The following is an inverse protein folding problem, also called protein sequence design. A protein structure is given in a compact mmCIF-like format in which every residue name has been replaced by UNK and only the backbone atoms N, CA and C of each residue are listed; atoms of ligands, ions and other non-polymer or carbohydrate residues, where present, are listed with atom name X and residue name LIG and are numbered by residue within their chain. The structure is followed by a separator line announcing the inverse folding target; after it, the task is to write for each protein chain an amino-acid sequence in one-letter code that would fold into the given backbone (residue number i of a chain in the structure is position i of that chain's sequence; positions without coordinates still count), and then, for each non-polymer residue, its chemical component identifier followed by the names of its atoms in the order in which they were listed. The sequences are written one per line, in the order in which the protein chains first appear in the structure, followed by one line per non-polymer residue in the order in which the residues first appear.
data_IF_728970964363
#
_entry.id   IF_728970964363
#
_cell.length_a   1.000
_cell.length_b   1.000
_cell.length_c   1.000
_cell.angle_alpha   90.00
_cell.angle_beta   90.00
_cell.angle_gamma   90.00
#
_symmetry.space_group_name_H-M   'P 1'
#
loop_
_entity.id
_entity.type
_entity.pdbx_description
1 polymer ?
#
# COMPACT_ATOMS: atom_id res chain seq x y z
N UNK A 1 -78.91 -31.60 4.95
CA UNK A 1 -77.43 -31.21 5.27
C UNK A 1 -76.99 -32.32 4.42
N UNK A 2 -76.23 -32.29 3.19
CA UNK A 2 -75.38 -33.16 2.26
C UNK A 2 -74.38 -33.49 2.53
N UNK A 3 -73.92 -34.66 3.10
CA UNK A 3 -72.30 -35.09 3.46
C UNK A 3 -71.54 -35.16 2.32
N UNK A 4 -71.08 -33.94 1.65
CA UNK A 4 -70.10 -34.52 0.42
C UNK A 4 -68.48 -35.02 1.11
N UNK A 5 -68.10 -36.19 0.92
CA UNK A 5 -67.40 -36.79 0.99
C UNK A 5 -65.98 -36.23 0.30
N UNK A 6 -65.47 -35.13 0.61
CA UNK A 6 -64.14 -34.85 0.44
C UNK A 6 -63.03 -35.61 -0.19
N UNK A 7 -62.74 -35.88 -1.49
CA UNK A 7 -61.62 -37.02 -1.80
C UNK A 7 -60.30 -36.38 -1.33
N UNK A 8 -59.21 -36.73 -0.80
CA UNK A 8 -57.98 -35.89 -0.95
C UNK A 8 -57.05 -37.02 -2.18
N UNK A 9 -56.35 -35.92 -3.06
CA UNK A 9 -55.26 -36.90 -3.20
C UNK A 9 -53.88 -37.44 -2.45
N UNK A 10 -53.87 -38.91 -3.36
CA UNK A 10 -53.30 -39.56 -2.10
C UNK A 10 -51.78 -39.10 -1.18
N UNK A 11 -51.02 -37.98 -1.94
CA UNK A 11 -50.14 -37.47 -1.87
C UNK A 11 -50.57 -36.21 -0.89
N UNK A 12 -51.57 -35.75 -0.66
CA UNK A 12 -51.68 -34.56 0.18
C UNK A 12 -51.57 -34.51 1.72
N UNK A 13 -51.38 -35.19 2.14
CA UNK A 13 -51.08 -35.64 3.52
C UNK A 13 -49.63 -35.32 3.75
N UNK A 14 -48.63 -35.80 2.49
CA UNK A 14 -46.88 -36.41 2.83
C UNK A 14 -46.53 -34.81 2.19
N UNK A 15 -47.08 -34.14 1.45
CA UNK A 15 -47.11 -32.76 0.44
C UNK A 15 -47.26 -31.70 1.82
N UNK A 16 -48.42 -31.89 2.86
CA UNK A 16 -48.75 -30.74 3.87
C UNK A 16 -47.69 -31.13 4.86
N UNK A 17 -47.14 -32.59 5.05
CA UNK A 17 -45.95 -33.00 6.10
C UNK A 17 -44.42 -32.13 5.45
N UNK A 18 -44.33 -32.29 4.72
CA UNK A 18 -42.95 -31.78 4.13
C UNK A 18 -43.16 -30.15 4.11
N UNK A 19 -44.32 -29.46 3.69
CA UNK A 19 -44.32 -27.96 3.25
C UNK A 19 -44.32 -27.32 5.37
N UNK A 20 -44.81 -28.28 6.05
CA UNK A 20 -45.08 -27.75 7.45
C UNK A 20 -43.36 -28.20 7.66
N UNK A 21 -42.80 -29.05 7.48
CA UNK A 21 -41.09 -29.09 7.73
C UNK A 21 -40.20 -28.19 6.81
N UNK A 22 -40.51 -27.84 5.92
CA UNK A 22 -39.67 -26.68 4.93
C UNK A 22 -40.24 -25.41 5.62
N UNK A 23 -41.13 -25.01 6.10
CA UNK A 23 -41.90 -24.08 6.87
C UNK A 23 -41.34 -23.94 8.31
N UNK A 24 -40.46 -24.52 8.82
CA UNK A 24 -40.11 -24.88 10.13
C UNK A 24 -41.39 -24.87 11.18
N UNK A 25 -42.55 -25.55 10.60
CA UNK A 25 -43.31 -25.28 11.93
C UNK A 25 -44.03 -26.97 12.81
N UNK A 26 -43.43 -27.73 11.69
CA UNK A 26 -43.31 -29.02 12.37
C UNK A 26 -41.51 -29.20 12.07
N UNK A 27 -40.95 -30.29 13.23
CA UNK A 27 -39.89 -30.52 13.20
C UNK A 27 -39.37 -32.31 13.14
N UNK A 28 -39.27 -32.94 12.66
CA UNK A 28 -39.36 -34.21 13.09
C UNK A 28 -38.10 -34.81 13.75
N UNK A 29 -37.74 -35.43 14.76
CA UNK A 29 -37.13 -35.62 16.13
C UNK A 29 -37.08 -36.71 16.57
N UNK A 30 -36.27 -37.91 16.11
CA UNK A 30 -36.26 -39.33 16.76
C UNK A 30 -37.42 -40.20 16.33
N UNK A 31 -38.09 -40.08 14.69
CA UNK A 31 -39.47 -40.41 14.11
C UNK A 31 -40.45 -39.50 14.51
N UNK A 32 -40.53 -38.93 15.56
CA UNK A 32 -42.22 -38.39 16.04
C UNK A 32 -41.70 -36.68 15.28
N UNK A 33 -43.09 -36.27 14.61
CA UNK A 33 -43.26 -34.93 14.31
C UNK A 33 -43.37 -33.92 15.91
N UNK A 34 -42.81 -32.86 16.02
CA UNK A 34 -42.70 -32.63 16.84
C UNK A 34 -43.17 -30.82 16.04
N UNK A 35 -44.25 -30.17 16.62
CA UNK A 35 -44.93 -28.86 16.50
C UNK A 35 -44.51 -27.59 17.14
N UNK A 36 -44.46 -26.38 16.63
CA UNK A 36 -44.16 -25.44 17.29
C UNK A 36 -45.18 -24.61 18.29
N UNK A 37 -44.53 -23.47 18.42
CA UNK A 37 -43.32 -22.41 17.83
C UNK A 37 -42.01 -22.93 18.56
N UNK A 38 -41.05 -23.18 17.65
CA UNK A 38 -39.61 -23.23 17.92
C UNK A 38 -38.83 -21.89 18.76
N UNK A 39 -37.90 -22.35 18.92
CA UNK A 39 -37.26 -21.23 19.39
C UNK A 39 -36.43 -20.61 18.07
N UNK A 40 -36.50 -19.05 17.85
CA UNK A 40 -35.91 -18.56 16.83
C UNK A 40 -34.92 -18.81 16.55
N UNK A 41 -34.03 -18.95 15.59
CA UNK A 41 -32.99 -18.61 15.47
C UNK A 41 -32.07 -18.02 15.85
N UNK A 42 -30.73 -18.03 16.03
CA UNK A 42 -29.84 -16.79 17.10
C UNK A 42 -29.62 -15.73 15.82
N UNK A 43 -29.18 -14.64 16.45
CA UNK A 43 -28.64 -13.61 15.64
C UNK A 43 -28.07 -14.13 14.98
N UNK A 44 -27.19 -13.48 13.82
CA UNK A 44 -25.85 -13.82 13.35
C UNK A 44 -25.25 -12.41 12.42
N UNK A 45 -24.13 -12.24 12.29
CA UNK A 45 -23.07 -11.29 11.71
C UNK A 45 -22.58 -12.11 9.94
N UNK A 46 -22.77 -11.46 8.79
CA UNK A 46 -21.46 -11.71 7.91
C UNK A 46 -20.66 -10.24 7.74
N UNK A 47 -19.40 -10.98 7.55
CA UNK A 47 -18.30 -9.23 7.23
C UNK A 47 -17.45 -9.75 6.37
N UNK A 48 -17.52 -9.08 4.94
CA UNK A 48 -16.61 -8.99 3.68
C UNK A 48 -16.18 -7.97 4.20
N UNK A 49 -14.93 -7.97 3.33
CA UNK A 49 -14.06 -7.10 3.31
C UNK A 49 -14.33 -7.11 1.33
N UNK A 50 -14.67 -5.69 0.88
CA UNK A 50 -15.17 -5.17 -0.74
C UNK A 50 -13.96 -4.70 -1.40
N UNK A 51 -12.87 -3.91 -0.02
CA UNK A 51 -11.75 -3.08 -0.76
C UNK A 51 -10.93 -2.92 0.07
N UNK A 52 -9.63 -1.98 0.13
CA UNK A 52 -8.74 -1.81 0.28
C UNK A 52 -7.85 -0.83 -0.05
N UNK A 53 -8.02 0.32 0.41
CA UNK A 53 -7.22 2.10 -0.23
C UNK A 53 -5.88 2.13 0.23
N UNK A 54 -4.78 1.78 -0.63
CA UNK A 54 -3.63 1.86 -0.05
C UNK A 54 -3.32 3.11 0.56
N UNK A 55 -3.62 4.51 0.00
CA UNK A 55 -3.19 5.88 0.11
C UNK A 55 -3.58 6.15 1.68
N UNK A 56 -5.40 5.74 1.80
CA UNK A 56 -6.03 6.30 3.11
C UNK A 56 -5.71 5.40 4.13
N UNK A 57 -5.08 3.88 3.85
CA UNK A 57 -5.01 2.78 4.51
C UNK A 57 -6.10 2.55 5.04
N UNK A 58 -7.70 2.54 4.67
CA UNK A 58 -9.10 2.23 5.14
C UNK A 58 -9.42 1.00 4.26
N UNK A 59 -10.04 -0.21 5.11
CA UNK A 59 -10.81 -0.92 4.28
C UNK A 59 -12.14 -0.35 4.33
N UNK A 60 -13.01 -1.29 3.10
CA UNK A 60 -14.32 -1.31 2.87
C UNK A 60 -15.04 -2.79 3.35
N UNK A 61 -16.13 -2.57 4.51
CA UNK A 61 -16.49 -3.83 5.11
C UNK A 61 -18.08 -4.00 4.41
N UNK A 62 -18.09 -4.70 4.05
CA UNK A 62 -20.18 -5.19 3.61
C UNK A 62 -20.45 -5.92 4.68
N UNK A 63 -21.42 -5.51 5.43
CA UNK A 63 -22.07 -5.99 6.81
C UNK A 63 -23.49 -6.14 6.40
N UNK A 64 -23.71 -7.53 6.89
CA UNK A 64 -25.39 -8.13 6.97
C UNK A 64 -25.41 -8.39 8.48
N UNK A 65 -26.35 -8.16 9.20
CA UNK A 65 -26.93 -8.90 10.44
C UNK A 65 -28.13 -9.38 10.03
N UNK A 66 -28.40 -11.01 10.65
CA UNK A 66 -29.66 -11.45 10.51
C UNK A 66 -30.23 -11.27 11.48
N UNK A 67 -31.72 -10.94 11.78
CA UNK A 67 -32.92 -11.31 13.15
C UNK A 67 -32.51 -10.38 13.86
N UNK A 68 -31.43 -9.32 13.36
CA UNK A 68 -30.99 -7.98 14.77
C UNK A 68 -30.43 -7.10 14.46
N UNK A 69 -29.84 -5.86 14.98
CA UNK A 69 -28.93 -4.60 14.83
C UNK A 69 -27.71 -5.39 14.97
N UNK A 70 -26.36 -4.37 14.05
CA UNK A 70 -25.24 -5.58 14.16
C UNK A 70 -24.57 -4.04 15.07
N UNK A 71 -23.30 -4.42 16.05
CA UNK A 71 -22.65 -3.14 17.03
C UNK A 71 -21.27 -3.69 16.75
N UNK A 72 -20.37 -3.29 16.48
CA UNK A 72 -18.95 -3.31 16.92
C UNK A 72 -18.25 -2.64 17.50
N UNK A 73 -17.07 -3.45 17.89
CA UNK A 73 -15.58 -2.60 18.99
C UNK A 73 -14.51 -2.84 18.33
N UNK A 74 -13.66 -2.29 18.77
CA UNK A 74 -12.48 -2.35 18.40
C UNK A 74 -11.55 -2.56 19.56
N UNK A 75 -11.07 -4.20 19.33
CA UNK A 75 -10.14 -4.82 20.43
C UNK A 75 -10.84 -5.38 21.64
N UNK A 76 -12.24 -5.03 21.62
CA UNK A 76 -13.23 -5.71 22.83
C UNK A 76 -14.78 -6.31 22.06
N UNK A 77 -14.93 -7.69 23.16
CA UNK A 77 -15.98 -7.98 22.36
C UNK A 77 -17.37 -6.76 22.57
N UNK A 78 -18.46 -7.02 21.18
CA UNK A 78 -19.05 -5.70 21.27
C UNK A 78 -20.34 -5.81 22.40
N UNK A 79 -21.04 -5.09 22.93
CA UNK A 79 -22.36 -5.16 23.41
C UNK A 79 -23.28 -4.21 22.35
N UNK A 80 -24.68 -4.34 23.15
CA UNK A 80 -25.35 -3.38 23.02
C UNK A 80 -24.98 -1.86 23.08
N UNK A 81 -24.31 -1.21 24.21
CA UNK A 81 -23.59 -0.19 24.27
C UNK A 81 -22.61 0.32 23.10
N UNK A 82 -21.92 -0.34 22.60
CA UNK A 82 -20.84 -0.36 21.67
C UNK A 82 -21.34 0.44 20.63
N UNK A 83 -20.65 0.54 19.24
CA UNK A 83 -20.81 1.38 18.28
C UNK A 83 -22.04 0.54 17.20
N UNK A 84 -23.23 0.83 16.85
CA UNK A 84 -24.06 0.47 16.12
C UNK A 84 -23.55 0.32 14.35
N UNK A 85 -24.12 0.02 13.50
CA UNK A 85 -23.74 -0.41 12.26
C UNK A 85 -24.98 0.36 11.48
N UNK A 86 -25.38 1.63 11.48
CA UNK A 86 -26.08 2.20 10.84
C UNK A 86 -26.16 1.88 9.01
N UNK A 87 -24.98 1.71 7.98
CA UNK A 87 -25.35 1.31 7.04
C UNK A 87 -24.24 0.17 6.54
N UNK A 88 -25.05 -0.95 5.63
CA UNK A 88 -24.34 -2.29 5.28
C UNK A 88 -23.24 -2.27 4.88
N UNK A 89 -22.63 -0.88 5.20
CA UNK A 89 -21.45 -0.34 3.79
C UNK A 89 -20.40 0.18 5.65
N UNK A 90 -19.01 -0.17 5.85
CA UNK A 90 -18.63 0.55 7.11
C UNK A 90 -16.75 0.92 6.18
N UNK A 91 -17.02 1.85 6.13
CA UNK A 91 -14.79 2.15 5.96
C UNK A 91 -14.23 2.90 7.19
N UNK A 92 -13.07 2.06 7.20
CA UNK A 92 -12.14 2.11 8.61
C UNK A 92 -10.77 1.98 8.49
N UNK A 93 -10.01 2.50 9.31
CA UNK A 93 -8.69 2.50 8.97
C UNK A 93 -8.00 1.90 10.07
N UNK A 94 -8.77 0.65 10.69
CA UNK A 94 -9.01 -0.65 11.39
C UNK A 94 -8.75 -1.51 10.85
N UNK A 95 -7.35 -2.29 11.80
CA UNK A 95 -7.02 -3.81 10.83
C UNK A 95 -8.19 -4.83 11.84
N UNK A 96 -8.33 -4.79 12.54
CA UNK A 96 -9.39 -5.92 13.21
C UNK A 96 -10.60 -5.17 14.23
N UNK A 97 -11.32 -5.63 14.18
CA UNK A 97 -12.85 -5.00 14.52
C UNK A 97 -13.94 -6.53 14.85
N UNK A 98 -14.39 -6.43 15.90
CA UNK A 98 -15.17 -7.25 16.35
C UNK A 98 -16.69 -7.36 16.08
N UNK A 99 -17.70 -7.87 15.93
CA UNK A 99 -18.67 -7.30 15.82
C UNK A 99 -19.93 -8.71 16.31
N UNK A 100 -21.08 -8.05 16.54
CA UNK A 100 -22.04 -8.93 16.98
C UNK A 100 -23.67 -8.42 16.77
N UNK A 101 -24.69 -9.42 16.50
CA UNK A 101 -25.71 -9.32 15.94
C UNK A 101 -26.41 -9.17 17.35
N UNK A 102 -27.19 -8.36 17.97
CA UNK A 102 -28.18 -8.43 18.66
C UNK A 102 -29.90 -8.32 18.51
N UNK A 103 -30.71 -9.03 18.73
CA UNK A 103 -32.06 -8.47 18.56
C UNK A 103 -32.71 -7.59 19.83
N UNK A 104 -33.29 -6.54 19.71
CA UNK A 104 -33.66 -5.71 20.21
C UNK A 104 -35.02 -5.63 21.18
N UNK A 105 -35.56 -6.73 20.44
CA UNK A 105 -36.79 -7.56 21.15
C UNK A 105 -36.74 -8.69 22.23
N UNK A 106 -35.48 -9.22 22.07
CA UNK A 106 -35.04 -10.19 22.78
C UNK A 106 -36.11 -11.80 23.02
N UNK A 107 -35.90 -11.90 21.55
CA UNK A 107 -37.14 -13.02 20.67
C UNK A 107 -36.01 -14.03 20.30
N UNK A 108 -34.90 -13.73 19.77
CA UNK A 108 -33.64 -14.42 19.56
C UNK A 108 -32.64 -14.45 20.12
N UNK A 109 -32.10 -15.32 20.76
CA UNK A 109 -30.58 -15.43 21.12
C UNK A 109 -29.77 -14.65 20.05
N UNK A 110 -28.66 -14.07 21.43
CA UNK A 110 -27.17 -13.37 20.51
C UNK A 110 -26.64 -14.51 20.36
N UNK A 111 -26.53 -14.03 18.81
CA UNK A 111 -25.03 -15.49 18.05
C UNK A 111 -23.76 -14.92 18.54
N UNK A 112 -22.91 -14.82 17.87
CA UNK A 112 -21.34 -15.05 18.02
C UNK A 112 -20.99 -14.22 17.99
N UNK A 113 -19.91 -13.95 18.19
CA UNK A 113 -18.63 -12.75 18.17
C UNK A 113 -18.16 -12.94 16.69
N UNK A 114 -18.40 -12.30 15.52
CA UNK A 114 -17.23 -11.91 14.33
C UNK A 114 -16.11 -11.54 14.82
N UNK A 115 -14.96 -11.95 14.21
CA UNK A 115 -13.66 -10.86 14.05
C UNK A 115 -13.49 -11.02 12.81
N UNK A 116 -13.16 -9.47 12.50
CA UNK A 116 -12.54 -9.12 10.97
C UNK A 116 -11.40 -8.77 11.09
N UNK A 117 -10.59 -9.36 10.52
CA UNK A 117 -8.75 -9.12 10.39
C UNK A 117 -8.67 -8.75 8.61
N UNK A 118 -8.23 -7.13 8.58
CA UNK A 118 -8.34 -6.57 7.25
C UNK A 118 -7.00 -7.44 6.45
N UNK A 119 -6.94 -8.33 5.32
CA UNK A 119 -6.29 -8.67 4.52
C UNK A 119 -5.86 -6.87 3.58
N UNK A 120 -4.78 -7.14 3.41
CA UNK A 120 -3.91 -6.02 2.63
C UNK A 120 -2.86 -6.62 1.95
N UNK A 121 -2.76 -6.18 0.32
CA UNK A 121 -1.89 -7.02 -0.52
C UNK A 121 -0.28 -6.34 -0.18
N UNK A 122 0.50 -7.14 -0.35
CA UNK A 122 2.32 -7.34 -0.36
C UNK A 122 2.63 -6.82 -2.05
N UNK A 123 3.21 -5.29 -2.05
CA UNK A 123 3.94 -5.14 -3.27
C UNK A 123 5.12 -5.30 -2.79
N UNK A 124 6.07 -5.14 -3.93
CA UNK A 124 7.32 -5.24 -3.57
C UNK A 124 7.76 -4.82 -5.14
N UNK A 125 9.61 -4.52 -5.45
CA UNK A 125 10.27 -3.60 -5.80
C UNK A 125 11.95 -4.46 -5.95
N UNK A 126 12.07 -4.54 -7.14
CA UNK A 126 13.61 -4.87 -7.49
C UNK A 126 14.69 -3.73 -8.16
N UNK A 127 15.30 -3.22 -7.57
CA UNK A 127 16.34 -1.99 -8.24
C UNK A 127 18.06 -2.58 -8.07
N UNK A 128 18.72 -2.38 -8.76
CA UNK A 128 20.14 -2.49 -8.61
C UNK A 128 20.58 -1.10 -8.24
N UNK A 129 22.03 -1.20 -7.27
CA UNK A 129 22.58 -0.44 -7.41
C UNK A 129 24.20 -0.65 -7.03
N UNK A 130 25.32 0.00 -7.16
CA UNK A 130 26.27 -0.29 -7.01
C UNK A 130 26.69 -1.46 -5.98
N UNK A 131 25.69 -1.64 -4.89
CA UNK A 131 26.06 -2.61 -3.79
C UNK A 131 25.40 -3.83 -4.13
N UNK A 132 24.50 -3.98 -5.21
CA UNK A 132 23.73 -5.54 -5.58
C UNK A 132 22.83 -4.85 -5.57
N UNK A 133 21.90 -6.08 -6.40
CA UNK A 133 20.53 -6.22 -6.17
C UNK A 133 19.67 -5.88 -4.53
N UNK A 134 18.86 -4.68 -4.92
CA UNK A 134 18.20 -4.71 -3.42
C UNK A 134 16.45 -5.03 -3.36
N UNK A 135 15.99 -5.69 -2.70
CA UNK A 135 14.35 -5.57 -2.39
C UNK A 135 13.74 -4.50 -1.68
N UNK A 136 12.75 -4.01 -2.32
CA UNK A 136 11.53 -3.02 -1.21
C UNK A 136 10.35 -3.88 -1.17
N UNK A 137 9.67 -3.96 0.11
CA UNK A 137 8.40 -4.49 0.11
C UNK A 137 7.58 -3.37 1.08
N UNK A 138 6.54 -3.23 0.42
CA UNK A 138 5.68 -2.08 0.84
C UNK A 138 4.05 -2.77 1.29
N UNK A 139 3.63 -2.68 2.74
CA UNK A 139 2.08 -2.76 3.29
C UNK A 139 1.46 -2.07 3.88
N UNK A 140 0.23 -2.04 4.42
CA UNK A 140 0.13 -1.44 5.39
C UNK A 140 1.20 -1.24 6.53
N UNK A 141 1.29 -0.40 7.15
CA UNK A 141 2.31 0.23 8.33
C UNK A 141 2.37 -0.57 9.80
N UNK A 142 0.62 -0.49 9.82
CA UNK A 142 0.25 -1.72 11.44
C UNK A 142 0.38 -2.84 11.47
N UNK A 143 1.27 -3.38 9.84
CA UNK A 143 1.55 -4.77 10.14
C UNK A 143 2.90 -4.89 9.44
N UNK A 144 3.30 -6.38 10.33
CA UNK A 144 4.76 -6.98 10.48
C UNK A 144 4.83 -7.90 9.57
N UNK A 145 6.15 -7.32 8.43
CA UNK A 145 6.64 -8.01 7.38
C UNK A 145 7.70 -9.07 8.12
N UNK A 146 7.28 -10.42 8.12
CA UNK A 146 8.46 -11.00 8.24
C UNK A 146 9.37 -11.96 6.59
N UNK A 147 10.49 -11.82 6.65
CA UNK A 147 11.11 -12.67 5.44
C UNK A 147 12.24 -13.32 5.30
N UNK A 148 12.53 -14.07 4.35
CA UNK A 148 13.48 -15.13 4.07
C UNK A 148 14.48 -14.71 3.01
N UNK A 149 15.51 -14.89 2.66
CA UNK A 149 16.40 -14.98 1.18
C UNK A 149 17.30 -16.01 0.59
N UNK A 150 16.87 -17.13 1.40
CA UNK A 150 17.01 -18.36 1.47
C UNK A 150 16.27 -19.11 0.87
N UNK A 151 15.04 -18.95 1.06
CA UNK A 151 14.06 -19.72 0.61
C UNK A 151 13.14 -20.67 1.85
N UNK A 152 13.57 -20.37 2.83
CA UNK A 152 13.19 -20.83 4.12
C UNK A 152 11.57 -20.82 5.00
N UNK A 153 11.29 -20.76 5.74
CA UNK A 153 9.81 -20.38 6.28
C UNK A 153 9.53 -19.35 6.90
N UNK A 154 9.62 -17.81 6.37
CA UNK A 154 9.56 -16.34 7.47
C UNK A 154 9.08 -16.91 8.55
N UNK A 155 8.22 -17.23 9.24
CA UNK A 155 7.73 -17.65 9.95
C UNK A 155 8.92 -17.60 11.73
N UNK A 156 9.73 -18.82 11.77
CA UNK A 156 10.48 -19.07 12.65
C UNK A 156 11.72 -18.58 12.19
N UNK A 157 12.04 -18.45 11.21
CA UNK A 157 13.47 -18.33 10.60
C UNK A 157 13.76 -16.84 10.15
N UNK A 158 12.50 -15.94 9.69
CA UNK A 158 12.42 -14.66 9.06
C UNK A 158 13.04 -13.30 9.96
N UNK A 159 13.59 -12.43 9.47
CA UNK A 159 13.69 -11.26 9.79
C UNK A 159 12.42 -10.39 9.50
N UNK A 160 12.51 -9.37 10.29
CA UNK A 160 11.56 -8.29 10.33
C UNK A 160 12.11 -7.12 9.33
N UNK A 161 11.06 -6.74 8.74
CA UNK A 161 11.26 -6.23 7.77
C UNK A 161 10.90 -4.82 8.28
N UNK A 162 11.94 -3.82 8.48
CA UNK A 162 12.43 -2.56 8.42
C UNK A 162 12.62 -1.24 7.24
N UNK A 163 13.44 -1.97 6.35
CA UNK A 163 13.71 -1.34 5.21
C UNK A 163 14.32 -2.26 4.23
N UNK A 164 14.02 -1.30 2.74
CA UNK A 164 15.10 -2.29 1.72
C UNK A 164 16.16 -2.86 2.16
N UNK A 165 16.45 -4.18 1.36
CA UNK A 165 17.62 -5.37 1.65
C UNK A 165 18.12 -5.52 0.76
N UNK A 166 19.60 -5.65 0.76
CA UNK A 166 20.10 -6.53 -0.19
C UNK A 166 20.32 -8.14 -0.68
N UNK A 167 19.26 -8.45 -1.94
CA UNK A 167 19.94 -9.63 -2.34
C UNK A 167 21.23 -10.33 -2.51
N UNK A 168 21.19 -11.69 -0.95
CA UNK A 168 22.04 -12.28 -1.35
C UNK A 168 22.80 -12.89 -2.95
N UNK A 169 23.33 -13.09 -3.52
CA UNK A 169 23.57 -13.34 -4.96
C UNK A 169 23.27 -14.97 -5.08
N UNK A 170 23.14 -16.28 -3.93
CA UNK A 170 22.26 -16.91 -4.48
C UNK A 170 21.23 -17.10 -3.88
N UNK A 171 20.53 -15.86 -3.77
CA UNK A 171 18.68 -15.36 -3.59
C UNK A 171 17.92 -16.00 -5.05
N UNK A 172 17.07 -17.03 -4.97
CA UNK A 172 16.48 -17.40 -5.97
C UNK A 172 15.03 -16.90 -5.51
N UNK A 173 14.84 -17.10 -4.29
CA UNK A 173 13.26 -16.64 -3.74
C UNK A 173 13.64 -15.56 -2.73
N UNK A 174 12.55 -14.39 -2.56
CA UNK A 174 12.49 -13.82 -1.26
C UNK A 174 11.10 -15.02 -0.78
N UNK A 175 10.82 -15.43 0.58
CA UNK A 175 9.11 -15.15 1.22
C UNK A 175 9.16 -14.50 2.28
N UNK A 176 7.95 -14.80 2.11
CA UNK A 176 7.28 -13.30 2.90
C UNK A 176 6.11 -13.68 3.57
N UNK A 177 6.21 -13.06 4.75
CA UNK A 177 4.67 -13.65 5.67
C UNK A 177 4.70 -12.58 6.38
N UNK A 178 3.31 -11.96 6.00
CA UNK A 178 2.60 -10.36 6.83
C UNK A 178 1.72 -11.05 7.58
N UNK A 179 2.03 -10.15 8.62
CA UNK A 179 0.95 -10.52 10.25
C UNK A 179 0.34 -9.46 10.59
N UNK A 180 -0.47 -9.35 11.38
CA UNK A 180 -0.86 -8.42 11.93
C UNK A 180 -1.57 -9.16 13.21
N UNK A 181 -0.61 -8.26 14.55
CA UNK A 181 -0.11 -9.01 15.61
C UNK A 181 0.55 -10.55 15.56
N UNK A 182 -0.02 -11.63 15.99
CA UNK A 182 0.45 -13.29 16.02
C UNK A 182 -0.56 -13.65 14.55
N UNK A 183 -1.61 -13.10 13.94
CA UNK A 183 -2.29 -13.69 12.90
C UNK A 183 -1.15 -13.51 11.74
N UNK A 184 -1.47 -14.55 11.16
CA UNK A 184 -0.67 -14.91 9.84
C UNK A 184 -1.83 -14.56 8.80
N UNK A 185 -1.60 -13.51 7.37
CA UNK A 185 -2.28 -12.86 7.16
C UNK A 185 -2.62 -13.18 5.25
N UNK A 186 -0.68 -12.93 4.73
CA UNK A 186 -0.67 -13.87 3.36
C UNK A 186 0.63 -14.18 3.37
N UNK A 187 1.10 -14.81 2.61
CA UNK A 187 2.08 -15.82 2.45
C UNK A 187 2.05 -15.52 0.63
N UNK A 188 3.85 -15.16 0.40
CA UNK A 188 4.08 -14.77 -0.61
C UNK A 188 5.77 -15.43 -0.94
N UNK A 189 5.64 -16.32 -2.13
CA UNK A 189 7.29 -16.24 -2.68
C UNK A 189 7.24 -15.24 -4.00
N UNK A 190 8.35 -14.68 -3.47
CA UNK A 190 9.10 -13.68 -4.65
C UNK A 190 10.00 -14.03 -5.21
N UNK A 191 9.74 -14.49 -6.53
CA UNK A 191 11.17 -14.47 -7.38
C UNK A 191 12.01 -13.18 -7.42
N UNK A 192 13.32 -13.94 -7.47
CA UNK A 192 14.88 -12.94 -7.76
C UNK A 192 14.97 -12.20 -8.94
N UNK A 193 14.63 -11.67 -9.72
CA UNK A 193 14.83 -11.43 -11.14
C UNK A 193 16.34 -12.10 -11.73
N UNK A 194 16.99 -12.55 -12.29
CA UNK A 194 18.38 -13.16 -12.43
C UNK A 194 18.60 -13.52 -11.68
N UNK A 195 18.32 -13.99 -10.30
CA UNK A 195 19.31 -14.66 -9.10
C UNK A 195 20.07 -13.57 -8.45
N UNK A 196 19.78 -13.45 -7.24
CA UNK A 196 20.13 -11.86 -6.77
C UNK A 196 21.76 -11.83 -6.84
N UNK A 197 21.81 -10.67 -7.07
CA UNK A 197 23.54 -9.78 -7.14
C UNK A 197 23.82 -10.36 -8.46
N UNK A 198 23.00 -10.30 -9.29
CA UNK A 198 23.70 -9.48 -10.72
C UNK A 198 24.68 -8.61 -10.74
N UNK A 199 25.68 -8.66 -11.33
CA UNK A 199 26.77 -8.19 -10.80
C UNK A 199 26.76 -6.86 -11.34
N UNK A 200 26.96 -5.48 -10.68
CA UNK A 200 26.27 -4.57 -11.08
C UNK A 200 26.70 -4.07 -12.83
N UNK A 201 26.38 -3.79 -13.62
CA UNK A 201 26.54 -3.47 -14.64
C UNK A 201 28.31 -2.52 -14.63
N UNK A 202 28.26 -1.86 -13.80
CA UNK A 202 29.25 -0.69 -13.25
C UNK A 202 30.10 -1.23 -11.82
N UNK A 203 31.50 -1.53 -11.41
CA UNK A 203 31.69 -1.54 -10.19
C UNK A 203 31.87 0.21 -10.05
N UNK A 204 31.46 0.37 -8.96
CA UNK A 204 31.89 2.03 -8.48
C UNK A 204 32.65 2.09 -7.38
N UNK A 205 34.12 2.62 -7.83
CA UNK A 205 35.11 2.97 -6.36
C UNK A 205 34.38 3.96 -5.87
N UNK A 206 34.36 3.92 -4.62
CA UNK A 206 33.58 4.58 -3.67
C UNK A 206 34.46 5.78 -3.55
N UNK A 207 36.09 6.12 -3.02
CA UNK A 207 36.96 6.89 -2.98
C UNK A 207 37.70 7.93 -4.02
N UNK A 208 36.51 7.28 -5.70
CA UNK A 208 37.70 8.32 -6.73
C UNK A 208 36.15 9.18 -6.82
N UNK A 209 36.94 10.27 -7.13
CA UNK A 209 35.44 10.97 -8.59
C UNK A 209 34.91 10.31 -9.50
N UNK A 210 33.24 10.90 -9.46
CA UNK A 210 32.59 10.32 -10.35
C UNK A 210 31.64 11.59 -10.74
N UNK A 211 31.51 11.18 -12.02
CA UNK A 211 30.29 12.04 -12.86
C UNK A 211 29.40 11.63 -13.58
N UNK A 212 28.21 11.92 -13.30
CA UNK A 212 26.86 11.33 -14.44
C UNK A 212 26.47 11.97 -15.18
N UNK A 213 26.53 11.73 -16.59
CA UNK A 213 25.73 12.99 -17.69
C UNK A 213 25.14 12.19 -18.33
N UNK A 214 23.95 12.56 -18.00
CA UNK A 214 22.73 12.41 -18.89
C UNK A 214 23.07 13.02 -20.49
N UNK A 215 21.73 11.80 -21.43
CA UNK A 215 21.85 11.49 -22.71
C UNK A 215 21.43 13.53 -23.20
N UNK A 216 20.47 13.65 -22.15
CA UNK A 216 19.75 14.75 -22.84
C UNK A 216 19.55 15.30 -21.55
N UNK A 217 19.63 16.78 -21.19
CA UNK A 217 19.57 17.24 -20.06
C UNK A 217 17.99 16.89 -19.52
N UNK A 218 18.28 16.89 -17.98
CA UNK A 218 17.42 16.26 -16.93
C UNK A 218 16.60 17.80 -16.65
N UNK A 219 15.35 17.97 -17.11
CA UNK A 219 14.65 19.32 -16.91
C UNK A 219 13.26 18.55 -15.82
N UNK A 220 13.12 19.74 -14.66
CA UNK A 220 12.27 19.29 -13.78
C UNK A 220 10.36 19.85 -14.26
N UNK A 221 10.20 20.61 -15.16
CA UNK A 221 9.00 20.98 -15.33
C UNK A 221 8.37 21.93 -14.50
N UNK A 222 8.71 21.98 -13.77
CA UNK A 222 7.93 22.89 -12.46
C UNK A 222 8.24 23.61 -11.41
N UNK A 223 7.78 24.33 -10.50
CA UNK A 223 8.88 25.22 -9.58
C UNK A 223 9.07 24.38 -8.43
N UNK A 224 8.12 23.38 -8.05
CA UNK A 224 7.69 22.52 -6.76
C UNK A 224 9.26 20.98 -7.04
N UNK A 225 9.26 20.58 -8.05
CA UNK A 225 10.32 19.65 -8.72
C UNK A 225 11.58 20.55 -8.64
N UNK A 226 11.85 21.74 -9.39
CA UNK A 226 12.98 22.30 -9.23
C UNK A 226 13.60 22.87 -7.83
N UNK A 227 12.53 23.42 -7.10
CA UNK A 227 13.16 23.46 -5.40
C UNK A 227 13.38 21.86 -4.94
N UNK A 228 12.50 20.92 -4.97
CA UNK A 228 12.53 19.47 -4.26
C UNK A 228 14.19 19.14 -4.72
N UNK A 229 14.57 19.23 -6.60
CA UNK A 229 15.57 18.41 -6.94
C UNK A 229 16.98 19.13 -6.00
N UNK A 230 16.82 20.34 -6.26
CA UNK A 230 17.66 21.74 -5.88
C UNK A 230 18.36 21.38 -3.91
N UNK A 231 16.86 21.14 -3.45
CA UNK A 231 17.26 20.54 -1.99
C UNK A 231 17.50 19.37 -1.85
N UNK A 232 17.30 18.45 -2.55
CA UNK A 232 17.89 16.79 -2.63
C UNK A 232 19.20 16.61 -2.46
N UNK A 233 19.90 17.76 -4.14
CA UNK A 233 21.43 17.69 -4.43
C UNK A 233 22.32 18.59 -3.12
N UNK A 234 21.59 19.53 -2.61
CA UNK A 234 22.19 20.15 -1.49
C UNK A 234 22.42 19.26 -0.15
N UNK A 235 21.71 17.93 0.10
CA UNK A 235 21.93 17.52 1.08
C UNK A 235 23.19 16.64 0.90
N UNK A 236 23.76 16.66 -0.16
CA UNK A 236 24.74 15.86 -0.76
C UNK A 236 26.10 17.03 -0.52
N UNK A 237 26.83 17.18 0.16
CA UNK A 237 28.04 17.59 0.22
C UNK A 237 29.14 17.17 -0.79
N UNK A 238 29.70 17.89 -1.90
CA UNK A 238 30.95 17.54 -2.04
C UNK A 238 29.94 17.19 -3.41
N UNK A 239 28.85 17.27 -4.39
CA UNK A 239 28.06 17.17 -5.62
C UNK A 239 27.90 18.92 -6.11
N UNK A 240 28.06 18.30 -7.33
CA UNK A 240 28.47 19.86 -8.23
C UNK A 240 27.32 19.52 -9.84
N UNK A 241 26.87 20.73 -9.96
CA UNK A 241 25.96 20.51 -11.26
C UNK A 241 26.71 21.32 -12.46
N UNK A 242 26.36 20.87 -13.48
CA UNK A 242 27.08 21.78 -14.68
C UNK A 242 26.47 21.35 -15.84
N UNK A 243 26.75 22.27 -16.40
CA UNK A 243 25.26 22.62 -17.82
C UNK A 243 23.98 22.96 -17.02
N UNK A 244 24.33 23.62 -16.12
CA UNK A 244 22.70 24.35 -15.22
C UNK A 244 21.57 25.14 -15.91
N UNK A 245 20.63 24.65 -16.06
CA UNK A 245 19.79 25.77 -17.04
C UNK A 245 18.55 26.55 -15.64
N UNK A 246 18.34 27.55 -15.48
CA UNK A 246 17.05 28.16 -14.80
C UNK A 246 16.21 29.18 -15.46
N UNK A 247 15.10 28.57 -16.11
CA UNK A 247 14.05 29.22 -16.67
C UNK A 247 13.05 29.86 -15.51
N UNK A 248 12.84 31.11 -15.82
CA UNK A 248 11.98 31.95 -14.55
C UNK A 248 10.85 32.90 -15.01
N UNK A 249 9.67 32.49 -14.95
CA UNK A 249 8.84 33.12 -15.98
C UNK A 249 7.79 33.81 -14.85
N UNK A 250 7.42 34.93 -15.39
CA UNK A 250 6.12 35.39 -14.83
C UNK A 250 4.91 34.47 -15.37
N UNK A 251 3.70 34.32 -14.18
CA UNK A 251 2.80 33.07 -13.74
C UNK A 251 2.15 33.65 -14.88
N UNK A 252 1.81 34.89 -15.01
CA UNK A 252 0.82 35.82 -15.56
C UNK A 252 0.91 36.13 -17.28
N UNK A 253 2.15 36.22 -17.32
CA UNK A 253 2.66 36.48 -18.79
C UNK A 253 3.77 35.79 -19.06
N UNK A 254 4.16 34.38 -19.35
CA UNK A 254 5.40 33.55 -20.36
C UNK A 254 6.25 34.51 -20.82
N UNK A 255 5.48 34.91 -21.24
CA UNK A 255 6.64 36.13 -22.58
C UNK A 255 7.67 36.87 -21.53
N UNK A 256 7.80 37.24 -20.74
CA UNK A 256 8.73 37.99 -19.16
C UNK A 256 8.97 37.09 -18.64
N UNK A 257 10.49 36.62 -18.83
CA UNK A 257 11.25 35.69 -18.02
C UNK A 257 12.65 36.03 -18.30
N UNK A 258 13.18 34.95 -17.18
CA UNK A 258 14.36 35.24 -17.62
C UNK A 258 15.15 33.94 -17.26
N UNK A 259 16.14 33.65 -18.17
CA UNK A 259 16.79 32.25 -18.73
C UNK A 259 18.52 32.30 -18.12
N UNK A 260 18.51 31.89 -17.44
CA UNK A 260 20.25 31.43 -16.41
C UNK A 260 20.47 29.98 -17.74
N UNK A 261 21.74 29.87 -18.01
CA UNK A 261 22.54 29.39 -19.04
C UNK A 261 23.97 29.09 -17.98
N UNK A 262 24.28 27.89 -17.94
CA UNK A 262 25.58 27.86 -17.18
C UNK A 262 26.33 26.41 -17.51
N UNK A 263 27.57 26.85 -18.61
CA UNK A 263 28.49 26.09 -18.40
C UNK A 263 29.63 25.50 -17.47
N UNK A 264 29.23 26.70 -16.60
CA UNK A 264 30.24 26.05 -15.36
C UNK A 264 29.89 25.50 -14.37
N UNK A 265 30.67 24.41 -13.56
CA UNK A 265 29.95 24.33 -12.18
C UNK A 265 29.23 24.77 -11.15
N UNK A 266 28.45 24.50 -10.59
CA UNK A 266 27.70 25.43 -9.15
C UNK A 266 27.71 23.92 -8.13
N UNK A 267 28.25 24.83 -6.83
CA UNK A 267 26.97 24.01 -5.69
C UNK A 267 25.68 24.04 -5.85
N UNK A 268 24.96 23.53 -5.44
CA UNK A 268 23.56 23.16 -5.16
C UNK A 268 22.56 24.23 -4.60
N UNK A 269 23.44 24.49 -3.48
CA UNK A 269 23.41 25.77 -2.51
C UNK A 269 23.06 26.93 -3.21
N UNK A 270 24.37 27.20 -4.03
CA UNK A 270 24.78 28.17 -4.72
C UNK A 270 23.90 28.47 -5.50
N UNK A 271 23.45 27.63 -6.26
CA UNK A 271 22.88 27.87 -7.66
C UNK A 271 21.56 28.11 -7.58
N UNK A 272 20.68 27.44 -6.37
CA UNK A 272 19.30 27.76 -5.40
C UNK A 272 19.76 29.03 -5.07
N UNK A 273 20.48 29.92 -4.59
CA UNK A 273 20.66 31.24 -3.81
C UNK A 273 20.60 32.39 -5.33
N UNK A 274 21.34 31.82 -6.47
CA UNK A 274 21.13 32.87 -7.71
C UNK A 274 19.94 32.62 -7.88
N UNK A 275 19.12 31.79 -8.08
CA UNK A 275 17.59 31.93 -8.65
C UNK A 275 17.05 32.48 -7.79
N UNK A 276 17.09 32.14 -6.82
CA UNK A 276 16.24 33.04 -5.37
C UNK A 276 16.60 34.89 -5.69
N UNK A 277 17.90 35.02 -5.60
CA UNK A 277 18.23 36.52 -5.78
C UNK A 277 17.66 36.82 -7.34
N UNK A 278 17.16 36.34 -8.28
CA UNK A 278 17.08 37.18 -9.50
C UNK A 278 14.88 37.28 -9.23
N UNK A 279 14.69 36.12 -8.39
CA UNK A 279 13.25 35.90 -8.35
C UNK A 279 13.05 37.66 -7.45
N UNK A 280 13.51 37.59 -6.28
CA UNK A 280 13.56 38.42 -5.27
C UNK A 280 13.94 40.06 -5.89
N UNK A 281 14.81 39.96 -7.35
CA UNK A 281 14.92 41.52 -8.02
C UNK A 281 14.00 41.45 -8.99
N UNK A 282 14.25 40.44 -10.09
CA UNK A 282 13.11 41.20 -11.03
C UNK A 282 12.32 40.87 -11.36
N UNK A 283 11.76 39.87 -10.35
CA UNK A 283 10.14 39.53 -10.31
C UNK A 283 9.57 40.13 -8.82
N UNK A 284 10.04 40.71 -8.10
CA UNK A 284 9.49 40.74 -6.83
C UNK A 284 7.67 41.14 -7.05
N UNK A 285 7.85 40.61 -5.98
CA UNK A 285 5.64 40.69 -5.78
C UNK A 285 4.75 40.17 -6.75
N UNK A 286 6.01 39.28 -7.88
CA UNK A 286 5.08 38.83 -9.05
C UNK A 286 5.22 37.11 -8.49
N UNK A 287 4.24 36.41 -9.11
CA UNK A 287 4.21 34.88 -8.97
C UNK A 287 4.98 34.28 -10.11
N UNK A 288 6.05 33.49 -9.57
CA UNK A 288 6.94 32.69 -10.98
C UNK A 288 6.62 31.41 -11.18
N UNK A 289 6.62 31.00 -12.44
CA UNK A 289 7.50 29.48 -12.49
C UNK A 289 8.83 29.25 -12.42
N UNK A 290 9.47 28.55 -11.99
CA UNK A 290 11.11 28.08 -12.08
C UNK A 290 11.26 27.07 -12.80
N UNK A 291 11.76 26.46 -13.97
CA UNK A 291 11.94 25.37 -14.74
C UNK A 291 13.44 25.15 -14.39
N UNK A 292 13.87 24.14 -13.38
CA UNK A 292 15.48 24.09 -13.41
C UNK A 292 15.71 22.92 -14.16
N UNK A 293 17.01 22.79 -14.49
CA UNK A 293 17.58 21.45 -15.32
C UNK A 293 19.28 21.58 -15.18
N UNK A 294 19.46 20.45 -15.66
CA UNK A 294 20.86 20.33 -15.92
C UNK A 294 21.48 19.04 -16.57
N UNK A 295 22.63 18.78 -17.02
CA UNK A 295 23.27 17.66 -18.05
C UNK A 295 24.25 17.23 -17.47
N UNK A 296 24.68 17.79 -16.19
CA UNK A 296 25.91 16.80 -15.91
C UNK A 296 25.91 16.63 -14.03
N UNK A 297 26.39 16.14 -13.43
CA UNK A 297 26.38 15.96 -12.06
C UNK A 297 27.77 15.35 -11.65
N UNK A 298 28.49 16.73 -10.68
CA UNK A 298 29.94 16.08 -10.85
C UNK A 298 29.97 15.43 -9.17
N UNK A 299 30.77 14.32 -8.48
CA UNK A 299 30.17 13.77 -7.29
C UNK A 299 31.76 13.98 -6.84
N UNK A 300 32.18 14.39 -5.82
CA UNK A 300 33.55 14.37 -5.61
C UNK A 300 34.29 13.07 -5.26
N UNK A 301 33.16 11.87 -4.83
CA UNK A 301 33.76 10.58 -4.26
C UNK A 301 32.56 9.57 -5.21
N UNK A 302 32.67 8.50 -5.57
CA UNK A 302 31.73 7.63 -5.66
C UNK A 302 30.66 7.29 -4.74
N UNK A 303 31.04 7.33 -3.38
CA UNK A 303 30.09 6.84 -2.38
C UNK A 303 28.91 7.86 -2.70
N UNK A 304 29.25 9.32 -2.71
CA UNK A 304 28.40 10.35 -2.86
C UNK A 304 27.10 10.65 -4.26
N UNK A 305 27.76 9.79 -5.03
CA UNK A 305 27.07 9.23 -5.97
C UNK A 305 25.65 7.86 -5.50
N UNK A 306 26.63 6.88 -4.84
CA UNK A 306 25.42 5.96 -4.21
C UNK A 306 24.85 6.64 -3.65
N UNK A 307 25.22 7.09 -2.58
CA UNK A 307 24.21 8.30 -1.90
C UNK A 307 22.82 8.55 -2.61
N UNK A 308 23.23 9.28 -3.83
CA UNK A 308 22.28 9.88 -4.37
C UNK A 308 21.33 8.84 -5.17
N UNK A 309 21.61 7.53 -5.32
CA UNK A 309 21.31 6.44 -6.13
C UNK A 309 20.13 6.36 -5.20
N UNK A 310 20.53 5.98 -3.78
CA UNK A 310 19.97 5.55 -2.55
C UNK A 310 18.79 6.70 -1.76
N UNK A 311 19.01 7.70 -2.08
CA UNK A 311 18.11 8.73 -1.63
C UNK A 311 16.89 9.48 -2.77
N UNK A 312 17.18 8.72 -3.96
CA UNK A 312 15.78 8.94 -5.21
C UNK A 312 15.44 7.25 -5.17
N UNK A 313 16.07 6.16 -4.98
CA UNK A 313 15.62 5.03 -5.49
C UNK A 313 16.05 4.60 -6.53
N UNK A 314 17.13 5.40 -7.22
CA UNK A 314 17.28 5.14 -8.71
C UNK A 314 18.09 3.23 -8.74
N UNK A 315 17.16 2.85 -10.30
CA UNK A 315 18.08 2.02 -10.71
C UNK A 315 18.94 2.22 -11.62
N UNK A 316 20.34 1.13 -11.12
CA UNK A 316 21.61 1.62 -11.98
C UNK A 316 21.58 1.24 -13.40
N UNK A 317 20.93 0.00 -13.88
CA UNK A 317 21.01 -0.06 -15.13
C UNK A 317 19.57 0.92 -16.01
N UNK A 318 18.79 1.57 -15.23
CA UNK A 318 18.00 2.77 -16.03
C UNK A 318 18.83 3.85 -16.31
N UNK A 319 19.59 4.19 -15.00
CA UNK A 319 20.71 5.31 -15.45
C UNK A 319 21.50 4.64 -16.31
N UNK A 320 22.14 4.12 -16.59
CA UNK A 320 23.67 3.68 -17.76
C UNK A 320 22.30 3.19 -19.32
N UNK A 321 21.14 3.64 -19.20
CA UNK A 321 20.42 4.03 -20.47
C UNK A 321 19.90 5.38 -20.86
N UNK A 322 20.26 5.96 -20.07
CA UNK A 322 19.50 7.75 -20.01
C UNK A 322 21.18 8.33 -19.75
N UNK A 323 22.14 7.69 -19.42
CA UNK A 323 23.28 8.62 -19.31
C UNK A 323 24.50 7.86 -18.83
N UNK A 324 25.53 8.36 -19.17
CA UNK A 324 26.80 7.56 -18.91
C UNK A 324 27.66 7.98 -17.62
N UNK A 325 28.07 7.05 -16.84
CA UNK A 325 28.89 7.06 -15.56
C UNK A 325 30.07 6.95 -16.25
N UNK A 326 30.62 7.98 -15.75
CA UNK A 326 32.35 8.52 -16.18
C UNK A 326 33.18 8.73 -14.81
N UNK A 327 33.86 7.31 -14.56
CA UNK A 327 34.88 7.84 -13.33
C UNK A 327 36.23 6.98 -14.31
#
# INVERSE_FOLDING_TARGET
TTVAWQWYHPDQLESLRLDCIKKDKWREINGYLVKGPFEKDPTSVVVEQTSYDEKTQEFTLKIRGIGGKVYYDIGSDPTSASKEVMDQVLVTAEPAIRFVCIDPTGERKTGEVVEFTGSVPIKYGQRNTPNGDVMTLVTNPKYVVKYTTDGSEPKENGGIYNDEFVLPQDSKYVRVAVYYKDRLLEEKSIYVTKGGGAKPAKTIDKSKALAYRYHNKKQMGDTEASYKELALLSKLDGVLIKGATAEIYNKTNTDHYIEFNASVPYWAGDLQSLIDLVRDTSFKETEVIVDFGYKELMFLTGDLFTQWLDMNKFDLNNLVKNGEIIQ
#
